data_IF_354259549697
#
_entry.id   IF_354259549697
#
_cell.length_a   1.000
_cell.length_b   1.000
_cell.length_c   1.000
_cell.angle_alpha   90.00
_cell.angle_beta   90.00
_cell.angle_gamma   90.00
#
_symmetry.space_group_name_H-M   'P 1'
#
loop_
_entity.id
_entity.type
_entity.pdbx_description
1 polymer ?
#
# COMPACT_ATOMS: atom_id res chain seq x y z
N UNK A 1 -18.50 17.74 -4.44
CA UNK A 1 -17.20 17.77 -3.78
C UNK A 1 -17.73 15.71 -3.53
N UNK A 2 -18.50 15.40 -2.93
CA UNK A 2 -18.61 14.13 -2.82
C UNK A 2 -17.64 13.13 -3.77
N UNK A 3 -18.15 13.14 -4.80
CA UNK A 3 -17.52 12.68 -5.84
C UNK A 3 -15.94 12.53 -5.86
N UNK A 4 -15.45 14.10 -5.84
CA UNK A 4 -14.26 14.37 -6.04
C UNK A 4 -13.32 13.77 -5.15
N UNK A 5 -13.75 13.42 -3.55
CA UNK A 5 -13.46 12.82 -2.73
C UNK A 5 -13.07 11.26 -3.08
N UNK A 6 -14.23 10.71 -3.19
CA UNK A 6 -14.32 9.37 -3.69
C UNK A 6 -13.18 8.63 -4.78
N UNK A 7 -13.08 9.59 -5.69
CA UNK A 7 -11.76 9.76 -6.56
C UNK A 7 -10.78 9.62 -6.09
N UNK A 8 -10.53 11.07 -5.25
CA UNK A 8 -9.42 11.18 -4.24
C UNK A 8 -8.91 9.77 -3.40
N UNK A 9 -9.89 9.48 -2.45
CA UNK A 9 -9.63 7.89 -1.74
C UNK A 9 -8.99 7.13 -2.88
N UNK A 10 -9.75 6.83 -3.99
CA UNK A 10 -9.60 5.56 -5.07
C UNK A 10 -8.42 5.16 -5.63
N UNK A 11 -8.00 6.57 -5.68
CA UNK A 11 -6.49 6.96 -6.16
C UNK A 11 -5.50 6.35 -4.93
N UNK A 12 -5.99 6.97 -4.00
CA UNK A 12 -4.63 6.61 -2.58
C UNK A 12 -5.18 5.52 -2.46
N UNK A 13 -6.09 4.80 -2.42
CA UNK A 13 -6.23 3.22 -2.28
C UNK A 13 -5.07 2.62 -3.46
N UNK A 14 -5.12 2.97 -4.52
CA UNK A 14 -4.49 2.40 -5.58
C UNK A 14 -2.74 2.60 -5.72
N UNK A 15 -2.50 3.60 -5.11
CA UNK A 15 -1.13 3.97 -4.87
C UNK A 15 -0.83 3.48 -3.61
N UNK A 16 -1.31 3.10 -2.63
CA UNK A 16 -1.05 1.92 -1.60
C UNK A 16 -0.83 0.74 -2.15
N UNK A 17 -1.88 0.42 -2.96
CA UNK A 17 -1.57 -1.09 -3.54
C UNK A 17 -0.34 -1.07 -4.40
N UNK A 18 0.01 -0.18 -5.11
CA UNK A 18 0.99 -0.48 -5.49
C UNK A 18 2.32 -0.15 -5.06
N UNK A 19 2.53 0.28 -4.21
CA UNK A 19 4.04 0.88 -3.45
C UNK A 19 3.87 -0.30 -2.33
N UNK A 20 2.86 -0.78 -1.71
CA UNK A 20 2.81 -1.93 -1.07
C UNK A 20 3.27 -3.65 -1.64
N UNK A 21 2.90 -3.54 -3.24
CA UNK A 21 4.06 -4.85 -4.19
C UNK A 21 4.79 -4.06 -3.76
N UNK A 22 5.32 -3.24 -4.38
CA UNK A 22 6.30 -2.78 -4.94
C UNK A 22 7.55 -3.21 -3.65
N UNK A 23 7.20 -2.96 -2.35
CA UNK A 23 8.09 -2.88 -1.01
C UNK A 23 8.33 -4.57 -0.70
N UNK A 24 7.20 -5.31 -1.58
CA UNK A 24 7.34 -6.72 -1.00
C UNK A 24 8.56 -7.47 -2.58
N UNK A 25 8.53 -6.99 -3.34
CA UNK A 25 9.23 -7.21 -4.17
C UNK A 25 10.38 -6.83 -3.99
N UNK A 26 10.86 -5.82 -4.20
CA UNK A 26 11.83 -5.58 -3.96
C UNK A 26 12.72 -5.11 -2.89
N UNK A 27 11.85 -5.63 -1.34
CA UNK A 27 12.47 -5.48 -0.09
C UNK A 27 13.20 -4.39 0.18
N UNK A 28 14.07 -3.99 0.89
CA UNK A 28 14.36 -3.20 1.29
C UNK A 28 15.37 -2.42 0.31
N UNK A 29 15.39 -0.85 0.36
CA UNK A 29 16.87 0.36 -0.17
C UNK A 29 17.70 -0.25 0.24
N UNK A 30 18.17 -0.48 1.52
CA UNK A 30 19.73 -0.05 1.92
C UNK A 30 20.80 -0.97 1.54
N UNK A 31 21.47 -0.77 1.13
CA UNK A 31 22.88 -1.55 0.34
C UNK A 31 23.04 -2.81 0.84
N UNK A 32 23.29 -2.84 2.42
CA UNK A 32 23.01 -4.31 2.72
C UNK A 32 22.16 -4.42 3.73
N UNK A 33 20.93 -4.61 3.64
CA UNK A 33 19.35 -4.63 4.49
C UNK A 33 20.31 -5.91 5.46
N UNK A 34 19.79 -5.99 6.55
CA UNK A 34 19.71 -6.81 7.72
C UNK A 34 18.06 -8.27 7.59
N UNK A 35 18.19 -9.15 7.79
CA UNK A 35 16.90 -10.11 7.76
C UNK A 35 16.00 -9.21 8.84
N UNK A 36 16.10 -8.87 9.50
CA UNK A 36 15.21 -7.69 10.39
C UNK A 36 14.28 -6.46 9.44
N UNK A 37 15.31 -5.79 8.78
CA UNK A 37 15.28 -4.61 8.07
C UNK A 37 14.20 -5.27 6.57
N UNK A 38 14.18 -6.79 6.20
CA UNK A 38 13.77 -7.21 4.98
C UNK A 38 12.55 -7.79 5.66
N UNK A 39 12.23 -8.30 6.51
CA UNK A 39 11.23 -8.21 7.30
C UNK A 39 9.80 -7.66 7.49
N UNK A 40 10.63 -6.86 7.91
CA UNK A 40 9.67 -5.17 8.40
C UNK A 40 9.27 -4.52 6.78
N UNK A 41 10.16 -4.47 6.11
CA UNK A 41 9.65 -3.90 4.48
C UNK A 41 8.59 -4.92 4.05
N UNK A 42 8.62 -6.34 3.98
CA UNK A 42 7.41 -7.27 4.03
C UNK A 42 5.94 -6.51 4.00
N UNK A 43 6.33 -6.76 5.87
CA UNK A 43 5.14 -6.46 6.25
C UNK A 43 4.49 -5.29 6.17
N UNK A 44 5.73 -4.15 5.96
CA UNK A 44 5.16 -2.95 5.55
C UNK A 44 4.49 -2.87 4.57
N UNK A 45 4.67 -3.64 3.47
CA UNK A 45 4.11 -3.45 2.15
C UNK A 45 3.05 -4.36 1.94
N UNK A 46 2.76 -5.69 2.74
CA UNK A 46 1.53 -6.17 3.14
C UNK A 46 0.43 -5.22 3.44
N UNK A 47 0.56 -4.69 4.85
CA UNK A 47 -0.01 -3.76 5.31
C UNK A 47 -0.78 -2.31 4.49
N UNK A 48 0.13 -1.85 3.43
CA UNK A 48 -0.42 -1.28 2.59
C UNK A 48 -1.07 -2.00 1.88
N UNK A 49 -1.24 -2.77 1.13
CA UNK A 49 -1.67 -3.59 0.47
C UNK A 49 -3.46 -3.71 0.89
N UNK A 50 -3.28 -4.66 2.43
CA UNK A 50 -4.39 -4.63 2.56
C UNK A 50 -5.13 -3.56 3.13
N UNK A 51 -4.51 -2.47 3.39
CA UNK A 51 -5.25 -1.17 3.45
C UNK A 51 -6.05 -0.08 2.37
N UNK A 52 -4.95 -0.26 1.51
CA UNK A 52 -5.15 0.08 -0.42
C UNK A 52 -6.60 -0.65 -0.28
N UNK A 53 -6.85 -2.25 -0.36
CA UNK A 53 -7.47 -2.84 -0.75
C UNK A 53 -9.19 -2.55 0.19
N UNK A 54 -8.88 -2.42 0.91
CA UNK A 54 -9.94 -1.83 2.19
C UNK A 54 -10.44 -0.55 2.02
N UNK A 55 -9.83 0.43 1.46
CA UNK A 55 -10.29 1.78 0.98
C UNK A 55 -10.64 1.66 -0.29
N UNK A 56 -10.25 0.48 -1.25
CA UNK A 56 -10.99 0.79 -2.11
C UNK A 56 -12.33 0.25 -2.26
N UNK A 57 -12.54 -0.73 -1.36
CA UNK A 57 -13.84 -1.68 -1.33
C UNK A 57 -14.84 -1.13 -0.58
N UNK A 58 -14.38 0.51 0.24
CA UNK A 58 -15.05 0.76 0.88
C UNK A 58 -15.97 2.11 0.08
N UNK A 59 -15.06 2.89 -0.45
CA UNK A 59 -15.29 3.80 -1.66
C UNK A 59 -16.03 3.22 -2.87
N UNK A 60 -15.63 2.04 -3.03
CA UNK A 60 -16.55 1.36 -4.39
C UNK A 60 -17.92 1.08 -3.71
N UNK A 61 -18.17 0.53 -2.54
CA UNK A 61 -19.59 0.07 -1.78
C UNK A 61 -20.13 1.45 -0.93
N UNK A 62 -19.60 2.89 -0.85
CA UNK A 62 -20.25 3.87 -0.25
C UNK A 62 -20.26 5.54 -1.71
#
# INVERSE_FOLDING_TARGET
MIRIIKITIAVIALLLIIIGIYMMINGSLEMYPTIEQQEKVNITGTAFVIVGVILGVIVKNH
#
